data_IF_020337255208
#
_entry.id   IF_020337255208
#
_cell.length_a   1.000
_cell.length_b   1.000
_cell.length_c   1.000
_cell.angle_alpha   90.00
_cell.angle_beta   90.00
_cell.angle_gamma   90.00
#
_symmetry.space_group_name_H-M   'P 1'
#
loop_
_entity.id
_entity.type
_entity.pdbx_description
1 polymer ?
#
# COMPACT_ATOMS: atom_id res chain seq x y z
N UNK A 1 64.03 -13.00 -29.21
CA UNK A 1 64.01 -13.00 -28.00
C UNK A 1 63.30 -11.68 -27.46
N UNK A 2 61.76 -11.80 -27.43
CA UNK A 2 61.43 -10.69 -26.98
C UNK A 2 59.84 -10.48 -26.60
N UNK A 3 59.22 -11.20 -25.35
CA UNK A 3 57.98 -11.03 -25.56
C UNK A 3 56.91 -11.00 -25.98
N UNK A 4 55.91 -11.72 -25.89
CA UNK A 4 54.48 -11.88 -26.91
C UNK A 4 53.84 -11.21 -25.70
N UNK A 5 53.47 -10.11 -25.39
CA UNK A 5 52.37 -10.35 -24.05
C UNK A 5 51.28 -10.74 -24.02
N UNK A 6 50.86 -11.34 -23.10
CA UNK A 6 49.86 -12.04 -22.54
C UNK A 6 48.30 -10.87 -22.31
N UNK A 7 47.76 -10.65 -23.28
CA UNK A 7 46.35 -9.71 -22.90
C UNK A 7 45.57 -10.73 -22.02
N UNK A 8 45.23 -10.32 -20.82
CA UNK A 8 44.77 -11.12 -19.68
C UNK A 8 43.51 -10.19 -19.59
N UNK A 9 42.32 -10.52 -20.62
CA UNK A 9 41.04 -10.49 -20.50
C UNK A 9 40.52 -10.93 -19.38
N UNK A 10 40.83 -9.26 -18.08
CA UNK A 10 39.96 -9.20 -16.85
C UNK A 10 38.09 -9.35 -17.24
N UNK A 11 37.76 -10.78 -16.37
CA UNK A 11 36.06 -11.08 -16.62
C UNK A 11 35.33 -9.81 -16.61
N UNK A 12 34.45 -9.49 -17.20
CA UNK A 12 33.21 -8.55 -16.97
C UNK A 12 32.65 -9.43 -15.67
N UNK A 13 32.62 -8.46 -14.74
CA UNK A 13 31.94 -8.00 -13.00
C UNK A 13 30.12 -9.13 -13.80
N UNK A 14 30.41 -10.16 -12.82
CA UNK A 14 28.59 -10.63 -12.61
C UNK A 14 28.14 -9.68 -12.58
N UNK A 15 26.85 -9.07 -12.95
CA UNK A 15 25.93 -7.87 -12.53
C UNK A 15 24.68 -9.19 -12.18
N UNK A 16 24.74 -9.63 -10.32
CA UNK A 16 23.82 -10.56 -10.09
C UNK A 16 22.86 -8.81 -9.39
N UNK A 17 22.55 -8.52 -10.12
CA UNK A 17 21.70 -7.21 -9.08
C UNK A 17 20.11 -7.70 -9.77
N UNK A 18 19.65 -8.73 -9.10
CA UNK A 18 17.98 -8.80 -8.86
C UNK A 18 17.24 -8.12 -8.24
N UNK A 19 17.25 -7.11 -9.14
CA UNK A 19 15.94 -5.62 -8.55
C UNK A 19 14.23 -6.48 -8.17
N UNK A 20 14.52 -6.00 -6.77
CA UNK A 20 13.23 -6.41 -6.07
C UNK A 20 11.96 -4.89 -6.40
N UNK A 21 11.15 -5.68 -6.85
CA UNK A 21 10.14 -3.94 -6.31
C UNK A 21 8.86 -5.20 -5.36
N UNK A 22 8.51 -4.21 -4.33
CA UNK A 22 7.43 -4.28 -3.57
C UNK A 22 6.54 -3.48 -4.20
N UNK A 23 4.81 -4.30 -4.32
CA UNK A 23 3.79 -3.52 -4.49
C UNK A 23 3.00 -3.68 -3.13
N UNK A 24 2.66 -2.74 -2.96
CA UNK A 24 1.51 -2.90 -1.71
C UNK A 24 0.64 -2.09 -1.80
N UNK A 25 -0.80 -2.86 -1.59
CA UNK A 25 -1.91 -1.94 -1.82
C UNK A 25 -2.41 -2.03 0.07
N UNK A 26 -3.05 -1.00 0.72
CA UNK A 26 -3.81 -1.18 1.50
C UNK A 26 -4.81 0.17 2.30
N UNK A 27 -5.85 -0.22 3.44
CA UNK A 27 -6.18 0.89 3.49
C UNK A 27 -5.68 2.41 4.28
N UNK A 28 -5.56 3.27 3.92
CA UNK A 28 -4.87 4.52 4.34
C UNK A 28 -6.07 6.15 4.76
N UNK A 29 -5.66 7.01 5.43
CA UNK A 29 -6.62 7.86 5.62
C UNK A 29 -5.91 9.41 5.70
N UNK A 30 -6.51 10.34 4.98
CA UNK A 30 -5.62 11.53 5.00
C UNK A 30 -5.01 12.20 6.05
N UNK A 31 -3.36 12.85 5.69
CA UNK A 31 -2.61 12.80 7.13
C UNK A 31 -1.45 13.11 6.91
N UNK A 32 -0.66 13.99 7.75
CA UNK A 32 1.05 13.36 8.05
C UNK A 32 1.43 12.58 7.90
N UNK A 33 2.87 12.42 8.18
CA UNK A 33 4.30 11.36 8.66
C UNK A 33 3.55 10.67 10.10
N UNK A 34 3.03 11.53 10.92
CA UNK A 34 2.54 11.12 11.64
C UNK A 34 0.77 10.77 12.57
N UNK A 35 0.68 10.59 11.28
CA UNK A 35 -1.30 10.32 11.20
C UNK A 35 -1.32 8.88 10.72
N UNK A 36 -1.48 8.03 12.01
CA UNK A 36 -1.91 7.11 11.91
C UNK A 36 -3.58 6.69 12.83
N UNK A 37 -4.42 5.91 12.15
CA UNK A 37 -5.87 5.68 13.08
C UNK A 37 -5.89 3.82 13.37
N UNK A 38 -5.88 4.03 14.68
CA UNK A 38 -5.94 2.14 15.10
C UNK A 38 -7.73 2.63 15.42
N UNK A 39 -8.37 1.64 15.27
CA UNK A 39 -9.94 1.79 15.38
C UNK A 39 -10.04 0.81 16.78
N UNK A 40 -11.15 1.50 17.41
CA UNK A 40 -10.96 0.50 18.66
C UNK A 40 -11.69 -0.68 18.86
N UNK A 41 -12.98 -1.05 18.06
CA UNK A 41 -13.21 -2.34 17.76
C UNK A 41 -13.16 -2.49 16.22
N UNK A 42 -13.86 -1.92 15.69
CA UNK A 42 -14.35 -2.15 14.07
C UNK A 42 -13.95 -1.15 13.41
N UNK A 43 -13.45 -1.23 11.87
CA UNK A 43 -13.96 -0.38 11.03
C UNK A 43 -14.35 -0.64 9.99
N UNK A 44 -15.54 -0.20 9.43
CA UNK A 44 -16.32 -0.95 8.56
C UNK A 44 -16.92 -1.99 8.24
N UNK A 45 -17.22 -1.88 9.70
CA UNK A 45 -17.45 -3.61 10.29
C UNK A 45 -16.57 -5.14 10.47
N UNK A 46 -15.59 -4.56 9.78
CA UNK A 46 -14.35 -5.17 9.69
C UNK A 46 -13.67 -5.40 11.53
N UNK A 47 -13.33 -6.71 11.47
CA UNK A 47 -13.14 -6.75 12.71
C UNK A 47 -11.26 -7.17 12.68
N UNK A 48 -10.31 -7.07 13.73
CA UNK A 48 -9.46 -7.37 14.03
C UNK A 48 -8.28 -6.39 12.39
N UNK A 49 -8.69 -5.07 12.65
CA UNK A 49 -8.40 -3.70 11.90
C UNK A 49 -7.51 -3.21 12.89
N UNK A 50 -6.05 -3.03 12.67
CA UNK A 50 -5.17 -2.39 13.73
C UNK A 50 -4.79 -1.27 12.89
N UNK A 51 -3.66 -1.35 12.04
CA UNK A 51 -3.28 0.24 11.84
C UNK A 51 -3.73 0.70 10.37
N UNK A 52 -4.49 2.08 9.90
CA UNK A 52 -4.51 2.71 8.88
C UNK A 52 -4.01 3.93 8.78
N UNK A 53 -2.80 3.81 8.25
CA UNK A 53 -1.64 4.60 8.38
C UNK A 53 -1.86 6.10 6.96
N UNK A 54 -2.09 7.29 7.51
CA UNK A 54 -1.19 7.74 6.50
C UNK A 54 -0.45 7.37 5.13
N UNK A 55 -0.41 8.03 4.00
CA UNK A 55 0.60 7.63 3.06
C UNK A 55 1.49 8.02 3.17
N UNK A 56 2.07 9.60 3.96
CA UNK A 56 3.42 9.84 4.23
C UNK A 56 3.88 8.65 5.20
N UNK A 57 2.81 8.33 6.45
CA UNK A 57 3.41 7.47 7.50
C UNK A 57 4.14 5.95 7.03
N UNK A 58 3.10 5.66 5.82
CA UNK A 58 3.33 4.29 5.14
C UNK A 58 5.05 4.53 4.40
N UNK A 59 5.16 5.36 3.48
CA UNK A 59 5.73 5.90 2.78
C UNK A 59 7.41 5.76 4.11
N UNK A 60 7.41 6.46 5.20
CA UNK A 60 8.37 6.74 6.02
C UNK A 60 8.55 5.11 6.78
N UNK A 61 7.33 4.24 7.60
CA UNK A 61 7.59 2.67 7.30
C UNK A 61 8.38 1.92 6.64
N UNK A 62 8.05 2.12 5.22
CA UNK A 62 9.00 1.53 4.23
C UNK A 62 10.28 1.53 4.04
N UNK A 63 10.73 2.86 4.30
CA UNK A 63 12.00 3.70 4.13
C UNK A 63 12.55 2.91 5.68
N UNK A 64 11.93 3.06 6.95
CA UNK A 64 12.80 2.21 7.63
C UNK A 64 13.24 0.85 7.47
N UNK A 65 12.14 0.07 6.83
CA UNK A 65 12.21 -1.20 6.71
C UNK A 65 13.02 -1.39 5.36
N UNK A 66 13.86 -0.51 5.07
CA UNK A 66 14.89 -0.36 4.08
C UNK A 66 14.47 -0.78 3.13
N UNK A 67 13.30 -0.66 2.35
CA UNK A 67 13.08 -0.45 1.20
C UNK A 67 13.98 1.51 0.31
N UNK A 68 14.00 1.42 -0.96
CA UNK A 68 14.15 2.72 -1.21
C UNK A 68 13.23 2.75 -2.33
N UNK A 69 13.25 4.13 -2.74
CA UNK A 69 12.37 4.54 -4.04
C UNK A 69 11.04 4.56 -3.66
N UNK A 70 10.23 4.57 -2.81
CA UNK A 70 9.17 4.42 -1.84
C UNK A 70 8.07 5.60 -3.08
N UNK A 71 7.16 4.90 -3.36
CA UNK A 71 6.27 5.97 -3.94
C UNK A 71 4.58 5.57 -4.00
N UNK A 72 3.75 6.70 -3.85
CA UNK A 72 2.53 6.22 -3.97
C UNK A 72 1.87 6.36 -5.19
N UNK A 73 1.58 5.16 -6.47
CA UNK A 73 1.36 5.32 -7.60
C UNK A 73 -0.47 5.61 -8.00
N UNK A 74 -1.11 4.94 -6.97
CA UNK A 74 -2.12 5.55 -7.00
C UNK A 74 -3.20 5.91 -5.61
N UNK A 75 -4.08 6.50 -5.45
CA UNK A 75 -4.81 6.18 -4.24
C UNK A 75 -6.54 7.04 -4.65
N UNK A 76 -7.39 6.36 -4.20
CA UNK A 76 -8.85 6.21 -4.55
C UNK A 76 -9.37 5.71 -3.13
N UNK A 77 -10.43 6.22 -3.03
CA UNK A 77 -11.58 6.10 -1.93
C UNK A 77 -12.22 5.07 -3.10
N UNK A 78 -12.55 3.98 -1.61
CA UNK A 78 -13.49 2.97 -2.74
C UNK A 78 -14.94 3.21 -2.92
N UNK A 79 -15.05 3.25 -3.89
CA UNK A 79 -16.70 4.15 -4.79
C UNK A 79 -17.81 2.34 -4.74
N UNK A 80 -18.80 2.72 -4.58
CA UNK A 80 -19.97 1.87 -4.28
C UNK A 80 -20.26 0.83 -5.82
N UNK A 81 -19.87 1.21 -6.74
CA UNK A 81 -19.97 1.00 -8.10
C UNK A 81 -18.33 -0.04 -7.89
N UNK A 82 -17.48 -0.07 -7.39
CA UNK A 82 -16.33 -1.28 -7.22
C UNK A 82 -16.76 -2.53 -6.10
N UNK A 83 -17.58 -1.79 -4.82
CA UNK A 83 -17.69 -2.45 -4.21
C UNK A 83 -19.36 -2.58 -3.59
N UNK A 84 -19.73 -3.25 -4.59
CA UNK A 84 -21.47 -3.65 -4.23
C UNK A 84 -22.12 -5.38 -4.25
N UNK A 85 -23.21 -5.74 -3.77
CA UNK A 85 -23.84 -6.77 -4.06
C UNK A 85 -23.84 -6.70 -5.37
N UNK A 86 -23.57 -8.34 -5.73
CA UNK A 86 -24.03 -8.71 -7.19
C UNK A 86 -25.40 -10.14 -6.89
N UNK A 87 -25.62 -10.48 -7.81
CA UNK A 87 -26.18 -12.11 -8.35
C UNK A 87 -25.21 -13.17 -7.28
N UNK A 88 -23.99 -12.72 -7.04
CA UNK A 88 -22.95 -13.69 -6.55
C UNK A 88 -22.62 -13.76 -5.52
N UNK A 89 -22.92 -12.74 -5.07
CA UNK A 89 -22.59 -11.66 -3.30
C UNK A 89 -23.80 -11.49 -2.71
N UNK A 90 -25.06 -12.10 -2.09
CA UNK A 90 -25.81 -11.34 -1.68
C UNK A 90 -25.51 -10.94 0.18
N UNK A 91 -24.42 -11.02 0.69
CA UNK A 91 -24.32 -10.47 1.85
C UNK A 91 -23.74 -8.90 1.71
N UNK A 92 -23.84 -8.22 3.39
CA UNK A 92 -23.38 -7.14 3.10
C UNK A 92 -22.27 -6.73 2.32
N UNK A 93 -22.26 -5.25 2.08
CA UNK A 93 -21.33 -4.31 0.80
C UNK A 93 -21.04 -3.38 1.67
N UNK A 94 -20.27 -2.73 0.82
CA UNK A 94 -19.93 -0.98 0.84
C UNK A 94 -20.68 -0.47 1.67
N UNK A 95 -21.93 -0.37 0.68
CA UNK A 95 -23.10 0.64 1.20
C UNK A 95 -23.49 0.53 2.73
N UNK A 96 -23.36 -1.10 3.49
CA UNK A 96 -23.94 -1.43 4.85
C UNK A 96 -23.00 -0.79 5.59
N UNK A 97 -21.85 -0.68 4.90
CA UNK A 97 -20.61 0.02 5.66
C UNK A 97 -19.78 0.72 6.07
N UNK A 98 -20.92 1.99 5.47
CA UNK A 98 -21.16 3.39 5.50
C UNK A 98 -22.01 4.14 6.15
N UNK A 99 -21.76 5.20 6.65
CA UNK A 99 -22.71 5.94 7.55
C UNK A 99 -23.54 6.30 6.72
N UNK A 100 -25.38 5.95 6.76
CA UNK A 100 -26.36 6.65 5.81
C UNK A 100 -26.73 7.74 5.51
N UNK A 101 -26.25 8.82 6.27
CA UNK A 101 -26.89 10.02 6.37
C UNK A 101 -24.80 10.51 6.29
N UNK A 102 -24.02 10.30 5.86
CA UNK A 102 -22.78 10.53 5.27
C UNK A 102 -21.76 9.30 4.62
N UNK A 103 -21.78 9.24 3.94
CA UNK A 103 -21.04 8.33 2.63
C UNK A 103 -19.22 8.59 2.96
N UNK A 104 -19.07 9.62 3.84
CA UNK A 104 -17.56 10.19 3.67
C UNK A 104 -16.96 9.30 4.94
N UNK A 105 -18.04 8.54 5.63
CA UNK A 105 -17.83 7.87 6.88
C UNK A 105 -18.36 6.37 6.57
N UNK A 106 -17.35 5.73 7.39
CA UNK A 106 -18.07 4.37 7.88
C UNK A 106 -19.44 4.37 9.17
N UNK A 107 -20.07 3.38 9.20
CA UNK A 107 -20.56 3.32 10.01
C UNK A 107 -20.62 3.71 11.64
N UNK A 108 -19.40 3.70 11.39
CA UNK A 108 -18.43 3.69 12.90
C UNK A 108 -18.18 4.97 13.10
N UNK A 109 -18.08 5.91 12.26
CA UNK A 109 -17.72 7.47 12.29
C UNK A 109 -16.42 7.82 11.99
N UNK A 110 -16.00 6.89 11.46
CA UNK A 110 -14.46 6.63 10.93
C UNK A 110 -14.39 7.13 9.54
N UNK A 111 -13.51 7.94 8.87
CA UNK A 111 -13.45 7.91 7.02
C UNK A 111 -13.54 6.75 6.40
N UNK A 112 -14.45 6.85 5.63
CA UNK A 112 -14.79 5.92 4.57
C UNK A 112 -13.37 5.03 3.85
N UNK A 113 -13.80 4.18 4.01
CA UNK A 113 -12.21 2.99 3.07
C UNK A 113 -11.71 3.88 2.02
N UNK A 114 -10.22 3.93 1.84
CA UNK A 114 -9.44 4.73 1.08
C UNK A 114 -8.41 3.80 0.91
N UNK A 115 -7.90 3.53 -0.09
CA UNK A 115 -7.10 2.87 -0.71
C UNK A 115 -5.58 3.29 -1.11
N UNK A 116 -4.67 2.88 -0.71
CA UNK A 116 -2.99 3.25 -1.74
C UNK A 116 -2.68 2.21 -1.99
N UNK A 117 -1.94 2.45 -3.45
CA UNK A 117 -0.80 1.64 -3.85
C UNK A 117 0.65 2.10 -4.06
N UNK A 118 1.30 1.15 -3.39
CA UNK A 118 2.73 2.05 -3.12
C UNK A 118 3.70 0.85 -3.94
N UNK A 119 4.40 1.45 -4.54
CA UNK A 119 5.85 0.97 -5.37
C UNK A 119 7.13 1.31 -4.35
N UNK A 120 7.64 0.13 -4.10
CA UNK A 120 9.08 0.25 -3.43
C UNK A 120 10.10 -0.59 -4.49
N UNK A 121 11.28 -0.91 -3.47
CA UNK A 121 12.79 -1.18 -4.23
C UNK A 121 13.31 -1.40 -2.92
N UNK A 122 13.83 -3.19 -3.28
CA UNK A 122 15.27 -3.69 -2.23
C UNK A 122 16.03 -4.16 -2.79
#
# INVERSE_FOLDING_TARGET
MSEGGTEQMQPLGVFDTVFSILVLETLVIDGDENTVLVPQDRYAKMKNVYFIPSINTLILWLEKSGFHNVRCVDVAVTHLEEQRKTEWLENESLIDFLDPNDHSKTIEGYPAPKRAVILAEK
#
